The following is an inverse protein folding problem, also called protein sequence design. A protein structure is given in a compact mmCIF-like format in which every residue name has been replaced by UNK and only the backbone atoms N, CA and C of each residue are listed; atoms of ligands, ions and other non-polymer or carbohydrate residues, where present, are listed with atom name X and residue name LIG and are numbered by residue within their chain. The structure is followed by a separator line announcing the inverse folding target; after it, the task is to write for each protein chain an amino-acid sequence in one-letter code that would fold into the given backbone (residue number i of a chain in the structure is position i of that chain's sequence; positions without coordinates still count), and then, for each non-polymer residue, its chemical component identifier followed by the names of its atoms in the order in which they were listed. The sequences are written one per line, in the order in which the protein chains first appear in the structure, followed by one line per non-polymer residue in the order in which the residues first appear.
data_IF_478362863664
#
_entry.id   IF_478362863664
#
_cell.length_a   1.000
_cell.length_b   1.000
_cell.length_c   1.000
_cell.angle_alpha   90.00
_cell.angle_beta   90.00
_cell.angle_gamma   90.00
#
_symmetry.space_group_name_H-M   'P 1'
#
loop_
_entity.id
_entity.type
_entity.pdbx_description
1 polymer ?
#
# COMPACT_ATOMS: atom_id res chain seq x y z
N UNK A 1 2.30 -10.13 17.78
CA UNK A 1 2.84 -10.24 16.66
C UNK A 1 1.98 -9.88 15.52
N UNK A 2 0.80 -10.11 14.93
CA UNK A 2 -0.39 -10.23 13.86
C UNK A 2 -0.30 -8.88 13.41
N UNK A 3 -0.78 -7.51 14.03
CA UNK A 3 -0.88 -6.39 13.60
C UNK A 3 0.33 -5.85 12.85
N UNK A 4 1.43 -6.15 13.89
CA UNK A 4 3.20 -5.99 13.43
C UNK A 4 3.86 -6.08 12.29
N UNK A 5 3.04 -7.48 11.89
CA UNK A 5 3.59 -8.15 10.48
C UNK A 5 2.60 -7.57 9.47
N UNK A 6 1.51 -7.28 9.58
CA UNK A 6 0.81 -7.03 8.45
C UNK A 6 1.10 -5.44 8.40
N UNK A 7 1.42 -4.31 9.16
CA UNK A 7 2.58 -3.12 9.41
C UNK A 7 3.74 -3.25 8.27
N UNK A 8 4.76 -4.34 8.76
CA UNK A 8 5.38 -4.77 8.06
C UNK A 8 5.71 -5.04 6.82
N UNK A 9 4.42 -5.84 6.28
CA UNK A 9 4.52 -6.43 4.97
C UNK A 9 3.53 -4.94 4.54
N UNK A 10 2.73 -4.18 4.76
CA UNK A 10 2.84 -2.73 4.18
C UNK A 10 3.49 -1.85 3.92
N UNK A 11 4.50 -1.36 4.66
CA UNK A 11 5.93 -1.00 4.10
C UNK A 11 7.02 -1.47 3.81
N UNK A 12 6.94 -3.33 3.04
CA UNK A 12 7.63 -3.73 2.42
C UNK A 12 7.46 -3.68 0.91
N UNK A 13 6.04 -3.30 0.98
CA UNK A 13 5.68 -3.43 -0.21
C UNK A 13 6.07 -2.38 -1.54
N UNK A 14 5.98 -2.61 -2.56
CA UNK A 14 6.65 -1.49 -3.68
C UNK A 14 6.06 -2.30 -5.18
N UNK A 15 5.76 -1.18 -6.12
CA UNK A 15 5.39 -1.48 -7.25
C UNK A 15 6.48 -1.76 -8.04
N UNK A 16 5.86 -3.25 -8.98
CA UNK A 16 6.68 -3.69 -10.15
C UNK A 16 6.17 -2.78 -11.05
N UNK A 17 7.43 -3.45 -12.03
CA UNK A 17 7.26 -2.63 -13.31
C UNK A 17 6.10 -3.13 -14.00
N UNK A 18 5.64 -3.96 -13.82
CA UNK A 18 4.87 -4.68 -14.54
C UNK A 18 3.11 -4.47 -14.11
N UNK A 19 3.50 -4.21 -12.85
CA UNK A 19 1.97 -3.76 -12.00
C UNK A 19 1.04 -2.76 -12.31
N UNK A 20 -0.49 -2.35 -12.79
CA UNK A 20 -0.86 -1.26 -12.55
C UNK A 20 -0.68 -0.50 -11.71
N UNK A 21 -0.81 0.94 -11.16
CA UNK A 21 -1.00 1.69 -9.92
C UNK A 21 -2.36 1.04 -9.49
N UNK A 22 -3.60 0.94 -10.21
CA UNK A 22 -4.87 0.05 -9.53
C UNK A 22 -4.25 -1.25 -8.83
N UNK A 23 -3.62 -2.05 -9.57
CA UNK A 23 -3.27 -3.73 -8.72
C UNK A 23 -2.25 -2.88 -7.30
N UNK A 24 -1.66 -2.35 -7.36
CA UNK A 24 -0.68 -2.13 -6.25
C UNK A 24 -2.05 -1.57 -5.44
N UNK A 25 -2.63 -0.68 -5.44
CA UNK A 25 -3.28 0.00 -4.75
C UNK A 25 -3.93 -1.00 -3.86
N UNK A 26 -4.76 -1.99 -4.86
CA UNK A 26 -5.48 -3.14 -4.62
C UNK A 26 -4.65 -4.05 -3.54
N UNK A 27 -3.50 -4.23 -3.47
CA UNK A 27 -2.55 -5.15 -2.58
C UNK A 27 -2.42 -4.24 -1.41
N UNK A 28 -2.52 -2.91 -1.60
CA UNK A 28 -2.44 -2.03 -0.18
C UNK A 28 -3.16 -2.04 0.55
N UNK A 29 -4.62 -1.95 0.05
CA UNK A 29 -5.83 -2.10 0.56
C UNK A 29 -5.91 -3.71 1.15
N UNK A 30 -5.88 -4.08 0.58
CA UNK A 30 -6.22 -5.70 1.63
C UNK A 30 -5.37 -5.63 2.76
N UNK A 31 -4.37 -5.31 2.68
CA UNK A 31 -3.33 -5.33 4.02
C UNK A 31 -4.18 -4.67 5.21
N UNK A 32 -4.41 -3.25 4.69
CA UNK A 32 -4.90 -2.21 5.48
C UNK A 32 -6.44 -2.92 6.18
N UNK A 33 -6.91 -4.10 5.41
CA UNK A 33 -8.51 -3.76 5.60
C UNK A 33 -8.28 -5.39 6.52
N UNK A 34 -6.81 -6.15 7.02
CA UNK A 34 -6.62 -7.26 7.75
C UNK A 34 -6.53 -6.41 8.99
N UNK A 35 -5.29 -5.15 8.65
CA UNK A 35 -5.46 -4.55 10.09
C UNK A 35 -6.70 -3.57 10.43
N UNK A 36 -7.39 -3.40 9.91
CA UNK A 36 -8.62 -2.47 10.13
C UNK A 36 -9.47 -3.84 11.10
N UNK A 37 -9.73 -4.82 10.41
CA UNK A 37 -10.06 -6.29 11.02
C UNK A 37 -9.66 -6.68 12.44
N UNK A 38 -8.76 -6.21 12.80
CA UNK A 38 -8.06 -6.71 14.25
C UNK A 38 -8.73 -4.78 14.77
N UNK A 39 -8.97 -4.22 14.33
CA UNK A 39 -9.84 -2.93 15.20
C UNK A 39 -8.41 -1.88 15.49
N UNK A 40 -7.39 -2.07 14.85
CA UNK A 40 -6.29 -1.37 14.73
C UNK A 40 -6.97 0.23 13.80
N UNK A 41 -6.56 1.15 14.50
CA UNK A 41 -6.64 2.33 13.61
C UNK A 41 -5.37 2.60 12.60
N UNK A 42 -6.14 2.35 11.31
CA UNK A 42 -5.32 2.64 10.04
C UNK A 42 -5.39 4.04 9.36
N UNK A 43 -4.77 5.03 9.07
CA UNK A 43 -5.04 6.15 8.84
C UNK A 43 -5.05 6.00 7.14
N UNK A 44 -6.22 6.90 6.16
CA UNK A 44 -6.21 6.46 4.96
C UNK A 44 -4.92 7.83 4.54
N UNK A 45 -4.71 8.89 5.07
CA UNK A 45 -3.30 9.39 4.65
C UNK A 45 -2.10 8.69 4.94
N UNK A 46 -1.94 7.82 5.28
CA UNK A 46 -0.92 7.08 5.33
C UNK A 46 -0.50 5.51 4.08
N UNK A 47 -2.18 5.47 3.73
CA UNK A 47 -2.06 4.43 2.77
C UNK A 47 -2.20 5.18 1.41
N UNK A 48 -2.54 6.67 1.01
CA UNK A 48 -2.13 7.74 0.08
C UNK A 48 -0.87 7.88 -0.15
N UNK A 49 0.10 8.72 0.79
CA UNK A 49 1.47 8.53 1.12
C UNK A 49 2.05 7.29 0.59
N UNK A 50 1.65 6.22 1.05
CA UNK A 50 2.29 4.62 0.34
C UNK A 50 2.12 4.97 -1.12
N UNK A 51 1.13 5.11 -1.53
CA UNK A 51 0.51 5.13 -3.34
C UNK A 51 1.44 5.84 -3.83
N UNK A 52 1.51 7.07 -3.33
CA UNK A 52 2.00 8.07 -4.10
C UNK A 52 4.03 7.86 -3.78
N UNK A 53 4.33 7.22 -2.77
CA UNK A 53 5.93 6.61 -2.96
C UNK A 53 6.14 5.48 -3.64
N UNK A 54 5.06 4.49 -3.82
CA UNK A 54 5.36 3.71 -4.52
C UNK A 54 5.43 3.67 -6.07
N UNK A 55 4.07 4.76 -6.31
CA UNK A 55 3.75 4.55 -7.86
C UNK A 55 5.04 5.62 -8.20
N UNK A 56 5.98 5.09 -9.91
CA UNK A 56 6.89 5.89 -10.34
C UNK A 56 6.03 7.13 -10.43
N UNK A 57 6.85 8.21 -10.45
CA UNK A 57 6.41 9.27 -11.43
C UNK A 57 6.10 8.97 -12.78
N UNK A 58 4.82 9.23 -12.83
CA UNK A 58 4.41 9.14 -14.45
C UNK A 58 5.43 9.72 -15.12
N UNK A 59 5.79 8.62 -15.98
CA UNK A 59 6.77 8.52 -17.21
C UNK A 59 6.18 9.83 -17.84
N UNK A 60 7.08 10.88 -17.96
CA UNK A 60 6.91 11.91 -18.74
C UNK A 60 6.41 10.61 -20.08
N UNK A 61 5.05 11.55 -20.60
CA UNK A 61 4.82 10.72 -21.85
C UNK A 61 5.47 11.65 -22.73
N UNK A 62 6.04 11.41 -23.59
CA UNK A 62 6.45 12.54 -24.66
C UNK A 62 5.39 13.37 -25.51
#
# INVERSE_FOLDING_TARGET
MKVLNLIREFESQRMKDSETVKECSDRLLDIVNKVRLLRVEFKDTRIVEKILVTVPEIRDVP
#
